data_IF_920488048026
#
_entry.id   IF_920488048026
#
_cell.length_a   1.000
_cell.length_b   1.000
_cell.length_c   1.000
_cell.angle_alpha   90.00
_cell.angle_beta   90.00
_cell.angle_gamma   90.00
#
_symmetry.space_group_name_H-M   'P 1'
#
loop_
_entity.id
_entity.type
_entity.pdbx_description
1 polymer ?
#
# COMPACT_ATOMS: atom_id res chain seq x y z
N UNK A 1 10.09 40.54 53.76
CA UNK A 1 8.74 40.10 53.69
C UNK A 1 7.86 39.88 51.88
N UNK A 2 8.47 41.29 51.16
CA UNK A 2 7.58 41.45 50.00
C UNK A 2 8.41 40.47 48.78
N UNK A 3 9.98 40.17 48.96
CA UNK A 3 11.11 39.69 47.74
C UNK A 3 10.90 37.79 48.08
N UNK A 4 10.33 37.60 49.31
CA UNK A 4 9.85 36.12 49.66
C UNK A 4 9.05 35.49 48.87
N UNK A 5 7.97 36.61 49.01
CA UNK A 5 6.74 36.35 48.45
C UNK A 5 6.21 36.22 46.75
N UNK A 6 7.02 37.49 46.03
CA UNK A 6 7.80 37.51 45.20
C UNK A 6 8.12 35.94 44.36
N UNK A 7 9.21 35.66 45.17
CA UNK A 7 9.68 34.45 44.69
C UNK A 7 9.04 32.99 44.92
N UNK A 8 8.11 32.87 45.37
CA UNK A 8 6.91 31.86 45.50
C UNK A 8 5.78 32.22 44.43
N UNK A 9 5.23 33.26 44.59
CA UNK A 9 4.73 33.87 43.25
C UNK A 9 5.42 33.50 41.92
N UNK A 10 6.10 33.38 41.51
CA UNK A 10 7.30 33.54 40.19
C UNK A 10 6.93 31.60 40.28
N UNK A 11 7.67 31.11 40.91
CA UNK A 11 7.29 29.71 41.47
C UNK A 11 6.27 28.86 40.90
N UNK A 12 5.05 29.56 41.23
CA UNK A 12 3.67 28.96 41.04
C UNK A 12 3.48 29.18 39.40
N UNK A 13 3.59 30.99 39.60
CA UNK A 13 3.58 31.04 38.07
C UNK A 13 4.21 30.22 37.02
N UNK A 14 5.53 29.69 37.24
CA UNK A 14 6.46 28.85 36.59
C UNK A 14 5.96 27.32 36.36
N UNK A 15 5.29 27.05 37.33
CA UNK A 15 4.72 25.53 37.91
C UNK A 15 3.56 25.67 36.61
N UNK A 16 2.55 26.76 36.85
CA UNK A 16 1.27 26.62 36.17
C UNK A 16 0.97 26.63 34.53
N UNK A 17 2.33 27.48 34.39
CA UNK A 17 2.69 27.99 32.64
C UNK A 17 3.89 26.34 31.94
N UNK A 18 4.35 25.84 32.84
CA UNK A 18 5.61 24.72 32.26
C UNK A 18 5.18 23.56 31.95
N UNK A 19 4.22 23.21 33.16
CA UNK A 19 3.47 22.05 32.80
C UNK A 19 2.74 21.53 31.70
N UNK A 20 1.80 22.53 31.64
CA UNK A 20 0.97 21.80 30.50
C UNK A 20 1.54 22.44 29.00
N UNK A 21 2.54 23.21 28.75
CA UNK A 21 3.28 23.36 27.75
C UNK A 21 4.43 22.34 27.66
N UNK A 22 4.69 21.65 28.83
CA UNK A 22 5.65 20.69 28.20
C UNK A 22 4.34 19.15 27.82
N UNK A 23 3.86 19.29 28.49
CA UNK A 23 2.41 17.97 28.15
C UNK A 23 2.05 18.16 27.02
N UNK A 24 1.49 19.67 26.22
CA UNK A 24 1.05 19.73 24.82
C UNK A 24 2.22 19.30 24.05
N UNK A 25 3.75 19.89 24.10
CA UNK A 25 4.90 19.48 23.71
C UNK A 25 5.08 17.84 23.64
N UNK A 26 4.86 17.75 24.41
CA UNK A 26 5.04 15.61 24.89
C UNK A 26 4.16 14.88 23.92
N UNK A 27 2.88 15.16 23.60
CA UNK A 27 1.42 15.23 22.94
C UNK A 27 1.81 15.29 21.29
N UNK A 28 1.96 15.99 21.30
CA UNK A 28 2.79 16.69 19.60
C UNK A 28 3.57 15.62 19.47
N UNK A 29 4.93 15.32 19.96
CA UNK A 29 6.17 14.45 19.58
C UNK A 29 5.22 13.03 19.22
N UNK A 30 4.42 12.81 20.52
CA UNK A 30 3.43 11.34 20.14
C UNK A 30 2.55 11.30 19.01
N UNK A 31 2.19 12.11 19.30
CA UNK A 31 1.34 12.37 17.58
C UNK A 31 2.19 11.95 16.22
N UNK A 32 3.31 12.67 16.18
CA UNK A 32 3.98 12.09 15.15
C UNK A 32 5.30 11.13 15.40
N UNK A 33 5.41 10.50 16.23
CA UNK A 33 5.67 8.84 16.46
C UNK A 33 4.73 8.10 15.92
N UNK A 34 3.05 8.65 16.42
CA UNK A 34 2.19 7.35 15.86
C UNK A 34 2.17 7.33 13.98
N UNK A 35 2.28 8.28 13.45
CA UNK A 35 2.07 8.51 12.47
C UNK A 35 2.74 7.77 11.39
N UNK A 36 4.12 7.52 12.11
CA UNK A 36 5.17 6.68 11.56
C UNK A 36 4.51 5.75 10.44
N UNK A 37 4.39 5.69 9.06
CA UNK A 37 3.71 4.32 7.93
C UNK A 37 4.96 3.63 8.05
N UNK A 38 5.32 2.07 8.67
CA UNK A 38 5.77 1.48 8.17
C UNK A 38 5.55 0.52 6.66
N UNK A 39 6.63 1.54 6.21
CA UNK A 39 6.77 1.05 4.29
C UNK A 39 7.37 -0.45 4.83
N UNK A 40 6.56 -1.31 4.62
CA UNK A 40 6.50 -2.89 4.79
C UNK A 40 7.81 -3.57 3.94
N UNK A 41 8.87 -4.06 4.27
CA UNK A 41 9.98 -4.72 3.59
C UNK A 41 9.61 -5.31 2.11
N UNK A 42 9.80 -5.00 1.23
CA UNK A 42 9.55 -5.16 0.14
C UNK A 42 10.24 -6.61 -0.57
N UNK A 43 9.44 -7.84 0.24
CA UNK A 43 10.10 -9.19 -0.37
C UNK A 43 10.45 -9.56 -1.63
N UNK A 44 10.07 -8.87 -2.60
CA UNK A 44 10.98 -8.47 -4.12
C UNK A 44 11.79 -7.76 -4.31
N UNK A 45 13.37 -8.04 -4.59
CA UNK A 45 14.16 -7.90 -5.62
C UNK A 45 14.15 -7.86 -6.75
N UNK A 46 13.87 -6.50 -7.01
CA UNK A 46 13.07 -6.26 -8.52
C UNK A 46 15.18 -6.08 -9.51
N UNK A 47 15.68 -5.09 -8.74
CA UNK A 47 17.16 -4.68 -9.32
C UNK A 47 18.30 -5.39 -8.78
N UNK A 48 18.34 -6.30 -9.43
CA UNK A 48 19.68 -7.21 -9.23
C UNK A 48 20.93 -6.87 -9.71
N UNK A 49 22.53 -6.69 -9.48
CA UNK A 49 23.20 -6.83 -9.64
C UNK A 49 23.66 -8.09 -10.61
N UNK A 50 24.43 -7.22 -12.14
CA UNK A 50 24.80 -6.47 -12.53
C UNK A 50 24.24 -5.70 -13.39
N UNK A 51 22.78 -6.16 -13.20
CA UNK A 51 21.22 -5.30 -14.12
C UNK A 51 21.52 -4.44 -14.27
N UNK A 52 21.54 -3.28 -15.53
CA UNK A 52 21.53 -1.76 -15.16
C UNK A 52 19.98 -1.70 -14.37
N UNK A 53 20.01 -0.94 -13.44
CA UNK A 53 18.73 0.00 -12.65
C UNK A 53 17.69 0.07 -13.67
N UNK A 54 16.28 -0.31 -13.64
CA UNK A 54 15.24 0.15 -14.12
C UNK A 54 14.30 1.25 -12.90
N UNK A 55 14.05 2.42 -13.44
CA UNK A 55 13.19 3.57 -12.51
C UNK A 55 12.00 2.65 -11.94
N UNK A 56 11.25 1.50 -12.47
CA UNK A 56 9.98 1.20 -12.57
C UNK A 56 9.75 -0.23 -11.97
N UNK A 57 9.51 -0.43 -10.71
CA UNK A 57 9.41 -2.34 -10.08
C UNK A 57 8.50 -2.63 -10.86
N UNK A 58 8.38 -3.96 -11.53
CA UNK A 58 7.06 -5.09 -11.20
C UNK A 58 6.32 -5.10 -9.58
N UNK A 59 4.98 -4.90 -10.16
CA UNK A 59 4.09 -5.03 -9.18
C UNK A 59 3.75 -6.62 -8.87
N UNK A 60 3.65 -7.07 -7.51
CA UNK A 60 3.41 -8.79 -7.01
C UNK A 60 2.40 -8.81 -7.87
N UNK A 61 2.46 -10.32 -8.71
CA UNK A 61 0.82 -10.61 -9.02
C UNK A 61 -0.24 -10.82 -7.56
N UNK A 62 -1.30 -9.89 -8.15
CA UNK A 62 -2.44 -10.36 -7.29
C UNK A 62 -2.38 -9.29 -6.50
N UNK A 63 -1.48 -7.63 -6.50
CA UNK A 63 -1.30 -6.64 -5.40
C UNK A 63 -1.90 -5.63 -5.93
N UNK A 64 -2.61 -5.70 -7.34
CA UNK A 64 -3.44 -4.94 -7.77
C UNK A 64 -4.80 -5.75 -8.02
N UNK A 65 -6.03 -5.13 -7.05
CA UNK A 65 -7.64 -5.86 -7.29
C UNK A 65 -8.25 -4.96 -7.64
N UNK A 66 -8.81 -5.43 -9.10
CA UNK A 66 -9.86 -4.45 -9.44
C UNK A 66 -11.33 -4.27 -8.16
N UNK A 67 -11.73 -3.29 -8.65
CA UNK A 67 -13.09 -2.67 -8.15
C UNK A 67 -13.90 -2.09 -8.95
N UNK A 68 -15.04 -1.91 -8.85
CA UNK A 68 -16.46 -1.48 -9.51
C UNK A 68 -16.42 -2.05 -10.73
N UNK A 69 -16.60 -1.01 -11.51
CA UNK A 69 -16.54 -1.31 -13.24
C UNK A 69 -15.74 -2.33 -13.63
N UNK A 70 -14.35 -1.97 -13.78
CA UNK A 70 -13.18 -3.10 -13.84
C UNK A 70 -13.88 -4.30 -13.62
N UNK A 71 -13.81 -4.45 -12.01
CA UNK A 71 -14.10 -6.01 -11.84
C UNK A 71 -15.46 -6.52 -12.34
N UNK A 72 -16.46 -5.26 -12.58
CA UNK A 72 -17.45 -6.39 -13.42
C UNK A 72 -17.23 -6.57 -15.19
N UNK A 73 -16.11 -6.14 -15.41
CA UNK A 73 -16.05 -6.07 -16.91
C UNK A 73 -14.98 -7.78 -16.68
N UNK A 74 -14.01 -7.82 -15.90
CA UNK A 74 -13.46 -8.90 -15.88
C UNK A 74 -14.09 -10.05 -15.63
N UNK A 75 -15.00 -10.11 -14.83
CA UNK A 75 -16.04 -11.06 -14.52
C UNK A 75 -17.00 -11.48 -15.55
N UNK A 76 -17.62 -10.71 -16.42
CA UNK A 76 -18.56 -10.88 -17.50
C UNK A 76 -17.39 -11.34 -18.77
N UNK A 77 -16.06 -11.24 -18.74
CA UNK A 77 -15.10 -11.77 -19.65
C UNK A 77 -14.45 -13.18 -19.00
N UNK A 78 -14.50 -13.79 -18.14
CA UNK A 78 -14.43 -14.61 -17.15
C UNK A 78 -15.25 -15.77 -17.58
N UNK A 79 -17.07 -14.99 -17.37
CA UNK A 79 -18.10 -15.77 -17.34
C UNK A 79 -18.47 -16.26 -18.95
N UNK A 80 -17.93 -14.93 -19.52
CA UNK A 80 -18.46 -14.65 -21.28
C UNK A 80 -17.80 -15.91 -21.99
N UNK A 81 -17.97 -15.46 -23.32
CA UNK A 81 -17.57 -16.07 -24.42
C UNK A 81 -15.97 -16.23 -24.48
N UNK A 82 -15.02 -15.37 -23.86
CA UNK A 82 -13.70 -15.31 -23.20
C UNK A 82 -13.34 -16.77 -22.44
N UNK A 83 -14.10 -16.92 -21.54
CA UNK A 83 -13.56 -18.35 -20.59
C UNK A 83 -14.73 -19.50 -20.98
N UNK A 84 -15.05 -19.52 -21.77
CA UNK A 84 -15.93 -20.64 -22.18
C UNK A 84 -15.80 -20.66 -23.69
N UNK A 85 -14.13 -20.51 -24.24
CA UNK A 85 -14.17 -20.36 -25.69
C UNK A 85 -13.88 -21.68 -26.10
N UNK A 86 -13.37 -22.65 -25.36
CA UNK A 86 -13.65 -24.15 -25.29
C UNK A 86 -15.12 -24.77 -25.98
N UNK A 87 -15.90 -24.49 -25.04
CA UNK A 87 -17.43 -24.66 -25.27
C UNK A 87 -18.23 -24.05 -26.94
N UNK A 88 -17.68 -22.94 -26.48
CA UNK A 88 -18.35 -21.73 -27.87
C UNK A 88 -17.37 -22.00 -29.26
N UNK A 89 -16.48 -22.44 -29.41
CA UNK A 89 -15.88 -22.48 -30.36
C UNK A 89 -14.46 -24.27 -30.82
N UNK A 90 -14.90 -24.94 -30.27
CA UNK A 90 -14.32 -26.46 -30.08
C UNK A 90 -13.58 -26.39 -31.61
N UNK A 91 -13.97 -25.77 -32.56
CA UNK A 91 -12.76 -26.42 -33.44
C UNK A 91 -11.40 -25.56 -33.94
N UNK A 92 -11.34 -24.66 -33.29
CA UNK A 92 -10.57 -23.82 -32.89
C UNK A 92 -9.59 -23.88 -32.01
N UNK A 93 -9.74 -24.54 -30.83
CA UNK A 93 -9.10 -24.75 -29.69
C UNK A 93 -9.23 -26.42 -29.78
N UNK A 94 -9.63 -27.20 -30.26
CA UNK A 94 -9.55 -28.61 -30.09
C UNK A 94 -8.11 -29.07 -30.06
N UNK A 95 -8.29 -30.54 -30.43
CA UNK A 95 -7.04 -31.27 -30.94
C UNK A 95 -6.12 -31.04 -32.46
N UNK A 96 -7.08 -29.82 -33.17
CA UNK A 96 -6.64 -29.74 -34.07
C UNK A 96 -5.73 -28.37 -34.08
N UNK A 97 -5.97 -27.93 -32.49
CA UNK A 97 -5.36 -26.58 -32.68
C UNK A 97 -3.35 -26.76 -32.79
N UNK A 98 -3.00 -25.59 -33.52
CA UNK A 98 -1.73 -25.47 -33.72
C UNK A 98 -0.82 -25.11 -32.58
N UNK A 99 -1.31 -24.40 -31.59
CA UNK A 99 -0.44 -23.87 -30.12
C UNK A 99 -0.50 -25.15 -29.26
N UNK A 100 -1.46 -26.01 -29.24
CA UNK A 100 -1.68 -27.42 -28.62
C UNK A 100 -0.57 -28.59 -29.01
N UNK A 101 -0.26 -28.24 -30.51
CA UNK A 101 0.66 -29.33 -31.35
C UNK A 101 -0.26 -30.16 -32.03
N UNK A 102 -1.48 -29.68 -32.59
CA UNK A 102 -2.34 -30.28 -33.62
C UNK A 102 -1.97 -29.71 -35.24
N UNK A 103 -2.55 -29.97 -35.97
CA UNK A 103 -2.55 -29.93 -37.45
C UNK A 103 -3.21 -29.07 -38.34
N UNK A 104 -4.28 -28.21 -37.26
CA UNK A 104 -4.97 -27.17 -37.63
C UNK A 104 -4.30 -25.66 -38.07
N UNK A 105 -5.04 -24.68 -37.65
CA UNK A 105 -4.75 -23.28 -37.23
C UNK A 105 -4.25 -23.70 -35.72
#
# INVERSE_FOLDING_TARGET
MSLLTNYIALEDLMKKVLMPTAILFISLVALTLACRSDVGESYYIFNRAPLEQVPYAELPLGSVKPGGWLREQLVRAAEGLTGRLDEAYPQVVGPRNAWLGGDGD
#
